data_IF_133445885995
#
_entry.id   IF_133445885995
#
_cell.length_a   1.000
_cell.length_b   1.000
_cell.length_c   1.000
_cell.angle_alpha   90.00
_cell.angle_beta   90.00
_cell.angle_gamma   90.00
#
_symmetry.space_group_name_H-M   'P 1'
#
loop_
_entity.id
_entity.type
_entity.pdbx_description
1 polymer ?
#
# COMPACT_ATOMS: atom_id res chain seq x y z
N UNK A 1 9.99 4.12 -10.12
CA UNK A 1 10.17 2.37 -11.10
C UNK A 1 8.78 1.88 -11.17
N UNK A 2 8.58 1.41 -12.18
CA UNK A 2 6.70 1.05 -12.54
C UNK A 2 7.01 -0.19 -11.95
N UNK A 3 6.06 -0.90 -11.45
CA UNK A 3 6.14 -2.29 -11.57
C UNK A 3 5.32 -2.57 -12.81
N UNK A 4 6.42 -3.58 -13.57
CA UNK A 4 6.26 -4.10 -14.55
C UNK A 4 4.83 -4.02 -15.61
N UNK A 5 4.71 -3.45 -16.21
CA UNK A 5 2.92 -2.96 -16.81
C UNK A 5 3.04 -4.05 -17.10
N UNK A 6 3.48 -5.05 -18.13
CA UNK A 6 3.27 -6.71 -18.31
C UNK A 6 3.12 -7.49 -17.44
N UNK A 7 3.87 -7.51 -16.15
CA UNK A 7 3.50 -8.45 -15.11
C UNK A 7 2.42 -8.65 -14.89
N UNK A 8 1.80 -7.20 -14.29
CA UNK A 8 0.49 -6.82 -13.58
C UNK A 8 -0.83 -7.25 -14.69
N UNK A 9 -0.95 -6.96 -16.21
CA UNK A 9 -1.58 -7.20 -16.62
C UNK A 9 -1.65 -8.83 -16.87
N UNK A 10 -0.57 -9.82 -17.09
CA UNK A 10 -0.82 -10.85 -17.30
C UNK A 10 -0.82 -11.92 -15.79
N UNK A 11 -0.75 -11.20 -14.76
CA UNK A 11 -1.20 -11.52 -13.51
C UNK A 11 -3.00 -11.28 -13.86
N UNK A 12 -3.66 -10.53 -13.83
CA UNK A 12 -4.61 -10.51 -13.86
C UNK A 12 -5.92 -10.97 -14.92
N UNK A 13 -5.20 -11.71 -16.35
CA UNK A 13 -5.54 -12.11 -17.13
C UNK A 13 -5.77 -13.63 -17.06
N UNK A 14 -4.93 -14.07 -16.23
CA UNK A 14 -4.58 -15.09 -16.18
C UNK A 14 -4.84 -15.83 -14.81
N UNK A 15 -4.69 -14.90 -13.80
CA UNK A 15 -5.05 -15.22 -12.40
C UNK A 15 -6.21 -14.36 -12.07
N UNK A 16 -7.25 -14.24 -12.39
CA UNK A 16 -8.42 -12.93 -12.01
C UNK A 16 -8.91 -13.37 -10.32
N UNK A 17 -8.73 -14.54 -10.41
CA UNK A 17 -9.44 -14.75 -8.81
C UNK A 17 -8.41 -14.81 -7.70
N UNK A 18 -7.00 -14.88 -8.14
CA UNK A 18 -6.36 -14.96 -6.87
C UNK A 18 -6.60 -13.52 -6.58
N UNK A 19 -5.86 -13.45 -4.82
CA UNK A 19 -5.77 -11.93 -4.28
C UNK A 19 -4.37 -11.13 -4.56
N UNK A 20 -4.51 -10.39 -5.51
CA UNK A 20 -3.11 -9.78 -5.82
C UNK A 20 -2.75 -8.34 -4.61
N UNK A 21 -1.81 -8.88 -3.99
CA UNK A 21 -1.33 -8.37 -2.89
C UNK A 21 0.42 -7.98 -3.40
N UNK A 22 0.54 -6.88 -3.68
CA UNK A 22 2.08 -5.86 -3.87
C UNK A 22 2.72 -6.56 -2.98
N UNK A 23 4.18 -6.92 -3.29
CA UNK A 23 4.90 -6.94 -2.48
C UNK A 23 5.07 -5.09 -1.37
N UNK A 24 4.88 -5.88 0.10
CA UNK A 24 5.02 -4.92 0.89
C UNK A 24 6.50 -3.58 0.55
N UNK A 25 7.39 -4.61 0.37
CA UNK A 25 8.88 -3.89 0.28
C UNK A 25 8.05 -2.51 -0.85
N UNK A 26 7.85 -3.13 -2.48
CA UNK A 26 8.24 -2.28 -3.50
C UNK A 26 6.72 -0.73 -3.13
N UNK A 27 5.71 -1.61 -2.21
CA UNK A 27 4.99 0.05 -1.75
C UNK A 27 5.40 0.68 -1.17
N UNK A 28 6.16 0.24 0.11
CA UNK A 28 7.23 0.57 1.14
C UNK A 28 8.13 1.39 0.14
N UNK A 29 9.22 1.11 -0.96
CA UNK A 29 9.89 2.04 -1.62
C UNK A 29 9.17 3.09 -2.07
N UNK A 30 8.08 2.97 -3.18
CA UNK A 30 7.23 4.07 -3.41
C UNK A 30 6.78 5.10 -2.15
N UNK A 31 6.24 5.01 -1.32
CA UNK A 31 5.63 5.31 -0.43
C UNK A 31 7.09 6.31 0.26
N UNK A 32 8.46 5.91 0.51
CA UNK A 32 9.61 6.56 0.64
C UNK A 32 10.01 7.41 -0.61
N UNK A 33 10.11 7.11 -1.86
CA UNK A 33 10.39 7.98 -2.93
C UNK A 33 9.71 9.37 -2.72
N UNK A 34 8.18 8.95 -2.75
CA UNK A 34 7.19 10.16 -2.14
C UNK A 34 7.42 11.14 -1.41
N UNK A 35 8.35 10.90 -0.63
CA UNK A 35 8.53 12.58 0.63
C UNK A 35 8.22 11.83 2.04
N UNK A 36 7.05 10.99 1.96
CA UNK A 36 6.55 10.33 3.36
C UNK A 36 7.54 9.49 3.78
N UNK A 37 9.00 10.49 3.99
CA UNK A 37 10.05 9.45 5.33
C UNK A 37 9.54 9.79 6.57
N UNK A 38 10.67 9.08 7.48
CA UNK A 38 11.09 9.22 8.66
C UNK A 38 10.41 8.44 9.79
N UNK A 39 10.63 8.18 10.88
CA UNK A 39 10.54 6.67 11.63
C UNK A 39 9.00 6.99 11.50
N UNK A 40 7.93 8.23 12.00
CA UNK A 40 6.67 7.53 12.16
C UNK A 40 5.90 7.10 10.92
N UNK A 41 6.40 7.94 9.75
CA UNK A 41 5.62 7.17 8.51
C UNK A 41 5.94 6.38 8.23
N UNK A 42 7.17 5.06 8.58
CA UNK A 42 7.71 3.96 8.51
C UNK A 42 7.08 3.26 9.49
N UNK A 43 6.47 3.37 11.00
CA UNK A 43 6.18 2.63 11.69
C UNK A 43 4.97 2.52 11.40
N UNK A 44 3.77 3.93 10.80
CA UNK A 44 2.82 4.22 10.26
C UNK A 44 2.45 2.57 9.24
N UNK A 45 3.18 2.62 8.25
CA UNK A 45 3.21 1.91 7.26
C UNK A 45 3.36 0.26 7.39
N UNK A 46 4.22 0.14 8.59
CA UNK A 46 4.41 -1.19 8.97
C UNK A 46 3.24 -1.74 9.89
N UNK A 47 2.87 -0.79 10.52
CA UNK A 47 1.26 -1.45 10.96
C UNK A 47 0.52 -1.34 10.42
N UNK A 48 0.14 -0.95 9.19
CA UNK A 48 -0.58 -0.77 8.45
C UNK A 48 -0.48 -2.36 7.56
N UNK A 49 0.81 -2.33 6.97
CA UNK A 49 0.83 -3.86 6.18
C UNK A 49 1.01 -5.14 7.38
N UNK A 50 1.06 -4.92 8.31
CA UNK A 50 1.05 -5.69 9.37
C UNK A 50 -0.40 -6.04 9.79
N UNK A 51 -1.69 -5.41 9.64
CA UNK A 51 -2.70 -5.70 9.98
C UNK A 51 -3.17 -6.76 9.69
N UNK A 52 -3.88 -7.90 10.29
CA UNK A 52 -4.50 -9.10 9.90
C UNK A 52 -5.73 -8.90 10.08
N UNK A 53 -6.41 -8.00 10.37
CA UNK A 53 -7.88 -7.64 10.61
C UNK A 53 -7.88 -6.84 9.80
N UNK A 54 -9.12 -6.53 9.07
CA UNK A 54 -10.09 -5.89 8.30
C UNK A 54 -10.25 -3.93 9.64
N UNK A 55 -10.21 -4.36 10.89
CA UNK A 55 -10.65 -3.44 12.27
C UNK A 55 -9.11 -2.86 12.34
N UNK A 56 -8.01 -3.66 12.43
CA UNK A 56 -6.17 -2.87 12.03
C UNK A 56 -6.21 -2.64 11.62
N UNK A 57 -6.42 -3.00 10.22
CA UNK A 57 -5.92 -1.97 8.97
C UNK A 57 -6.49 -0.97 9.39
N UNK A 58 -7.77 -0.91 9.30
CA UNK A 58 -8.59 0.61 9.53
C UNK A 58 -8.43 1.23 10.74
N UNK A 59 -7.96 1.28 11.84
CA UNK A 59 -7.34 1.92 12.76
C UNK A 59 -5.75 2.15 12.39
N UNK A 60 -5.31 1.97 11.79
CA UNK A 60 -3.36 2.00 11.33
C UNK A 60 -4.00 3.12 10.27
N UNK A 61 -4.74 2.60 9.50
CA UNK A 61 -5.23 3.96 8.02
C UNK A 61 -5.79 4.84 8.78
N UNK A 62 -6.46 5.33 9.71
CA UNK A 62 -6.66 6.53 10.83
C UNK A 62 -5.72 7.33 11.40
N UNK A 63 -4.77 6.54 11.65
CA UNK A 63 -3.49 6.71 12.69
C UNK A 63 -2.80 7.61 11.24
N UNK A 64 -2.67 6.73 10.35
CA UNK A 64 -2.11 7.38 8.86
C UNK A 64 -2.47 8.80 9.18
N UNK A 65 -3.69 8.68 8.70
CA UNK A 65 -4.60 9.53 7.86
C UNK A 65 -4.60 11.34 8.65
N UNK A 66 -4.51 11.12 10.26
CA UNK A 66 -4.29 11.75 11.20
C UNK A 66 -2.50 12.80 11.15
N UNK A 67 -1.68 11.85 10.84
CA UNK A 67 -0.33 11.93 10.82
C UNK A 67 -0.07 12.86 9.11
N UNK A 68 -0.80 12.25 8.41
CA UNK A 68 -0.87 12.70 7.12
C UNK A 68 -1.79 12.07 6.33
N UNK A 69 -2.45 13.34 5.73
CA UNK A 69 -4.02 12.85 5.10
C UNK A 69 -3.78 12.53 3.84
N UNK A 70 -2.39 13.21 3.20
CA UNK A 70 -1.68 13.13 1.78
C UNK A 70 -1.26 11.64 1.93
N UNK A 71 -0.52 11.04 2.50
CA UNK A 71 0.73 9.76 2.85
C UNK A 71 -0.62 8.68 2.43
N UNK A 72 -1.93 9.14 3.62
CA UNK A 72 -2.95 8.13 3.53
C UNK A 72 -3.42 8.04 2.07
N UNK A 73 -3.99 8.92 1.38
CA UNK A 73 -4.41 9.15 0.34
C UNK A 73 -3.95 8.59 -0.83
N UNK A 74 -2.43 8.69 -0.84
CA UNK A 74 -1.69 7.96 -1.93
C UNK A 74 -1.55 6.48 -1.16
N UNK A 75 -1.71 6.59 0.10
CA UNK A 75 -1.56 4.41 -0.17
C UNK A 75 -2.88 4.10 -0.06
N UNK A 76 -4.26 4.71 -0.27
CA UNK A 76 -5.40 3.99 -0.50
C UNK A 76 -5.23 3.93 -1.71
N UNK A 77 -5.25 5.23 -2.54
CA UNK A 77 -6.01 5.11 -4.32
C UNK A 77 -4.80 4.11 -4.47
N UNK A 78 -3.60 3.89 -4.45
CA UNK A 78 -2.65 2.49 -5.24
C UNK A 78 -3.13 1.27 -4.33
N UNK A 79 -3.77 0.79 -3.51
CA UNK A 79 -4.20 -0.39 -2.56
C UNK A 79 -5.76 -0.34 -3.40
N UNK A 80 -6.02 0.42 -3.90
CA UNK A 80 -7.56 0.12 -4.78
C UNK A 80 -7.24 -0.12 -6.23
N UNK A 81 -6.19 -0.05 -6.63
CA UNK A 81 -6.02 -0.82 -8.19
C UNK A 81 -5.98 -2.09 -8.24
N UNK A 82 -7.35 -2.96 -7.47
CA UNK A 82 -7.48 -4.02 -7.91
C UNK A 82 -8.59 -3.58 -8.68
N UNK A 83 -8.17 -3.40 -10.12
CA UNK A 83 -9.11 -4.22 -11.25
C UNK A 83 -9.35 -5.82 -11.32
#
# INVERSE_FOLDING_TARGET
MEVSAGLDKATHELLPKAEHRYCTRHVYCNFYHRGFKGEEMRQCFWKISHAHTVREYEAAMAKLKQKSPLAWKDLKEKSLRTS
#
